data_IF_204797896756
#
_entry.id   IF_204797896756
#
_cell.length_a   1.000
_cell.length_b   1.000
_cell.length_c   1.000
_cell.angle_alpha   90.00
_cell.angle_beta   90.00
_cell.angle_gamma   90.00
#
_symmetry.space_group_name_H-M   'P 1'
#
loop_
_entity.id
_entity.type
_entity.pdbx_description
1 polymer ?
#
# COMPACT_ATOMS: atom_id res chain seq x y z
N UNK A 1 -28.92 4.62 -57.68
CA UNK A 1 -29.79 3.18 -58.06
C UNK A 1 -31.34 3.60 -58.58
N UNK A 2 -31.35 3.14 -59.74
CA UNK A 2 -32.51 2.85 -60.07
C UNK A 2 -33.78 2.23 -59.35
N UNK A 3 -35.26 2.50 -59.42
CA UNK A 3 -36.09 1.98 -59.16
C UNK A 3 -36.25 0.32 -59.28
N UNK A 4 -35.82 0.04 -60.92
CA UNK A 4 -35.76 -1.12 -61.83
C UNK A 4 -34.81 -1.69 -60.93
N UNK A 5 -33.11 -1.56 -60.54
CA UNK A 5 -32.18 -2.13 -59.89
C UNK A 5 -32.56 -2.75 -58.83
N UNK A 6 -33.04 -1.96 -58.23
CA UNK A 6 -33.76 -2.45 -57.02
C UNK A 6 -34.58 -3.87 -56.98
N UNK A 7 -35.53 -3.39 -57.63
CA UNK A 7 -36.58 -4.68 -57.74
C UNK A 7 -35.89 -5.71 -58.62
N UNK A 8 -35.22 -5.59 -59.54
CA UNK A 8 -34.49 -6.95 -59.89
C UNK A 8 -33.87 -7.43 -58.87
N UNK A 9 -32.72 -6.83 -58.36
CA UNK A 9 -31.83 -7.25 -57.32
C UNK A 9 -33.09 -8.15 -56.24
N UNK A 10 -33.87 -7.35 -55.64
CA UNK A 10 -34.74 -8.28 -54.77
C UNK A 10 -35.53 -9.22 -54.90
N UNK A 11 -35.74 -9.46 -56.44
CA UNK A 11 -36.46 -10.87 -57.18
C UNK A 11 -35.20 -11.87 -57.89
N UNK A 12 -34.15 -11.38 -58.08
CA UNK A 12 -33.08 -12.20 -58.03
C UNK A 12 -32.68 -12.91 -56.64
N UNK A 13 -32.23 -12.41 -55.71
CA UNK A 13 -32.00 -12.60 -54.28
C UNK A 13 -32.92 -13.43 -53.44
N UNK A 14 -34.76 -12.70 -53.91
CA UNK A 14 -35.48 -14.08 -53.33
C UNK A 14 -35.40 -15.23 -54.10
N UNK A 15 -35.62 -15.68 -55.18
CA UNK A 15 -35.29 -16.44 -55.94
C UNK A 15 -33.71 -17.49 -55.77
N UNK A 16 -32.82 -17.15 -55.13
CA UNK A 16 -31.47 -17.61 -54.95
C UNK A 16 -32.10 -17.96 -53.18
N UNK A 17 -32.66 -17.06 -52.73
CA UNK A 17 -33.13 -17.68 -51.83
C UNK A 17 -33.88 -19.03 -51.42
N UNK A 18 -35.13 -18.89 -52.08
CA UNK A 18 -35.76 -20.17 -52.92
C UNK A 18 -34.94 -21.84 -52.69
N UNK A 19 -33.98 -21.08 -53.98
CA UNK A 19 -33.27 -22.34 -54.10
C UNK A 19 -32.22 -22.64 -53.06
N UNK A 20 -31.59 -21.90 -52.61
CA UNK A 20 -30.57 -22.22 -51.24
C UNK A 20 -31.55 -22.71 -50.22
N UNK A 21 -32.58 -22.18 -50.07
CA UNK A 21 -33.41 -23.27 -48.78
C UNK A 21 -33.45 -25.07 -49.40
N UNK A 22 -34.21 -25.13 -50.72
CA UNK A 22 -34.33 -26.11 -51.31
C UNK A 22 -32.79 -26.90 -51.66
N UNK A 23 -31.93 -26.63 -51.36
CA UNK A 23 -30.55 -27.48 -51.86
C UNK A 23 -29.66 -26.98 -51.17
N UNK A 24 -30.13 -26.60 -49.98
CA UNK A 24 -29.25 -25.85 -48.66
C UNK A 24 -28.14 -27.62 -48.14
N UNK A 25 -29.04 -28.55 -47.58
CA UNK A 25 -28.09 -30.33 -47.59
C UNK A 25 -26.80 -30.29 -48.54
N UNK A 26 -27.41 -30.43 -49.67
CA UNK A 26 -26.56 -30.93 -51.04
C UNK A 26 -25.54 -30.37 -51.10
N UNK A 27 -25.95 -28.46 -51.35
CA UNK A 27 -24.07 -27.45 -50.90
C UNK A 27 -23.42 -27.71 -50.02
N UNK A 28 -24.06 -28.28 -48.54
CA UNK A 28 -23.28 -28.62 -47.65
C UNK A 28 -22.43 -30.04 -47.64
N UNK A 29 -23.33 -30.89 -48.34
CA UNK A 29 -22.26 -32.19 -48.23
C UNK A 29 -21.16 -31.76 -49.60
N UNK A 30 -21.74 -31.06 -50.29
CA UNK A 30 -20.55 -30.78 -51.64
C UNK A 30 -19.61 -29.78 -50.56
N UNK A 31 -19.69 -28.99 -49.95
CA UNK A 31 -18.51 -28.14 -49.77
C UNK A 31 -17.80 -28.95 -48.30
N UNK A 32 -18.35 -29.77 -47.74
CA UNK A 32 -17.93 -30.73 -46.70
C UNK A 32 -16.64 -31.46 -47.34
N UNK A 33 -17.36 -32.06 -48.15
CA UNK A 33 -16.82 -32.69 -49.87
C UNK A 33 -15.53 -32.22 -50.20
N UNK A 34 -15.55 -31.11 -50.36
CA UNK A 34 -14.50 -30.58 -51.09
C UNK A 34 -13.58 -29.77 -49.96
N UNK A 35 -13.99 -29.34 -48.85
CA UNK A 35 -12.99 -28.75 -47.47
C UNK A 35 -11.73 -30.67 -47.22
N UNK A 36 -12.85 -31.45 -47.34
CA UNK A 36 -11.94 -32.81 -46.81
C UNK A 36 -11.07 -33.38 -48.12
N UNK A 37 -11.07 -32.99 -49.34
CA UNK A 37 -10.56 -33.38 -50.23
C UNK A 37 -9.40 -32.18 -50.80
N UNK A 38 -9.70 -30.81 -50.25
CA UNK A 38 -9.06 -30.02 -50.39
C UNK A 38 -8.19 -29.22 -49.06
N UNK A 39 -7.69 -30.06 -47.85
CA UNK A 39 -7.37 -29.08 -46.55
C UNK A 39 -6.54 -28.16 -46.33
N UNK A 40 -5.26 -28.06 -47.41
CA UNK A 40 -4.34 -27.15 -47.58
C UNK A 40 -4.46 -25.99 -48.12
N UNK A 41 -5.82 -26.18 -49.47
CA UNK A 41 -5.88 -25.01 -50.01
C UNK A 41 -7.27 -23.73 -49.08
N UNK A 42 -7.90 -24.50 -48.65
CA UNK A 42 -8.86 -24.15 -47.99
C UNK A 42 -8.24 -23.30 -46.25
N UNK A 43 -6.96 -24.02 -45.93
CA UNK A 43 -6.22 -23.44 -45.10
C UNK A 43 -5.34 -21.95 -45.63
N UNK A 44 -4.64 -22.23 -46.57
CA UNK A 44 -4.18 -21.02 -47.42
C UNK A 44 -5.19 -19.77 -47.52
N UNK A 45 -6.10 -20.24 -48.01
CA UNK A 45 -7.60 -19.29 -48.34
C UNK A 45 -8.12 -18.76 -46.95
N UNK A 46 -8.65 -19.32 -46.10
CA UNK A 46 -8.87 -19.42 -44.97
C UNK A 46 -7.46 -17.87 -43.99
N UNK A 47 -6.08 -18.34 -43.99
CA UNK A 47 -4.93 -17.45 -43.54
C UNK A 47 -4.94 -16.37 -44.62
N UNK A 48 -4.81 -16.31 -45.46
CA UNK A 48 -5.63 -14.93 -46.29
C UNK A 48 -6.59 -14.05 -46.56
N UNK A 49 -7.84 -14.93 -46.42
CA UNK A 49 -8.91 -14.05 -45.61
C UNK A 49 -9.20 -13.42 -44.67
N UNK A 50 -8.40 -14.11 -43.52
CA UNK A 50 -8.03 -13.27 -42.34
C UNK A 50 -7.04 -12.01 -42.13
N UNK A 51 -6.38 -11.99 -42.90
CA UNK A 51 -5.17 -11.19 -42.92
C UNK A 51 -5.49 -10.31 -43.41
N UNK A 52 -6.52 -10.20 -44.93
CA UNK A 52 -7.13 -9.08 -45.55
C UNK A 52 -8.10 -8.65 -44.75
N UNK A 53 -8.78 -9.20 -43.64
CA UNK A 53 -10.40 -8.63 -42.75
C UNK A 53 -9.85 -8.78 -41.49
N UNK A 54 -8.47 -8.57 -41.13
CA UNK A 54 -8.42 -8.57 -39.49
C UNK A 54 -8.83 -8.08 -38.47
N UNK A 55 -8.84 -7.12 -38.58
CA UNK A 55 -9.34 -5.54 -37.94
C UNK A 55 -10.61 -6.02 -37.71
N UNK A 56 -11.44 -5.66 -39.45
CA UNK A 56 -12.81 -6.30 -38.94
C UNK A 56 -13.50 -7.44 -38.38
N UNK A 57 -12.83 -8.62 -37.95
CA UNK A 57 -13.10 -9.89 -37.19
C UNK A 57 -12.53 -8.82 -35.95
N UNK A 58 -11.66 -8.61 -35.39
CA UNK A 58 -11.35 -8.07 -34.29
C UNK A 58 -12.03 -7.25 -33.82
N UNK A 59 -13.02 -6.46 -34.79
CA UNK A 59 -14.05 -5.04 -34.18
C UNK A 59 -14.83 -6.00 -34.23
N UNK A 60 -15.36 -7.03 -34.60
CA UNK A 60 -16.91 -7.98 -34.73
C UNK A 60 -16.72 -9.08 -33.54
N UNK A 61 -15.61 -9.04 -33.24
CA UNK A 61 -15.21 -10.19 -31.78
C UNK A 61 -15.05 -9.29 -30.37
N UNK A 62 -14.70 -8.40 -30.66
CA UNK A 62 -14.72 -7.43 -29.69
C UNK A 62 -16.35 -6.63 -29.13
N UNK A 63 -17.00 -6.79 -30.35
CA UNK A 63 -18.29 -6.47 -30.05
C UNK A 63 -19.14 -7.51 -29.71
N UNK A 64 -18.76 -8.58 -29.95
CA UNK A 64 -20.09 -9.96 -29.91
C UNK A 64 -19.32 -10.03 -28.14
N UNK A 65 -17.83 -10.15 -27.92
CA UNK A 65 -17.51 -10.62 -26.66
C UNK A 65 -17.97 -9.62 -25.58
N UNK A 66 -18.67 -8.98 -26.02
CA UNK A 66 -19.66 -7.46 -24.78
C UNK A 66 -20.97 -7.79 -24.11
N UNK A 67 -21.62 -8.83 -25.63
CA UNK A 67 -23.14 -9.43 -25.17
C UNK A 67 -22.73 -10.22 -24.10
N UNK A 68 -23.75 -9.86 -23.06
CA UNK A 68 -24.49 -11.27 -22.05
C UNK A 68 -24.43 -12.18 -22.35
N UNK A 69 -25.08 -12.92 -23.41
CA UNK A 69 -25.32 -13.89 -24.21
C UNK A 69 -23.53 -14.93 -24.31
N UNK A 70 -23.22 -13.90 -25.09
CA UNK A 70 -21.45 -14.41 -25.36
C UNK A 70 -20.81 -14.94 -23.92
N UNK A 71 -20.92 -13.59 -22.68
CA UNK A 71 -20.08 -14.23 -21.71
C UNK A 71 -21.02 -15.42 -20.99
N UNK A 72 -22.25 -15.18 -20.82
CA UNK A 72 -23.12 -16.48 -20.11
C UNK A 72 -22.84 -17.94 -20.98
N UNK A 73 -22.50 -18.16 -22.05
CA UNK A 73 -21.94 -19.27 -23.01
C UNK A 73 -20.48 -19.28 -22.79
N UNK A 74 -19.93 -18.32 -22.65
CA UNK A 74 -18.48 -18.88 -22.22
C UNK A 74 -18.31 -19.36 -20.48
N UNK A 75 -18.86 -18.43 -19.53
CA UNK A 75 -19.41 -19.42 -18.23
C UNK A 75 -19.52 -20.68 -18.17
N UNK A 76 -20.59 -21.11 -19.11
CA UNK A 76 -21.53 -22.44 -19.16
C UNK A 76 -19.99 -23.29 -19.74
N UNK A 77 -19.18 -22.82 -20.71
CA UNK A 77 -18.77 -23.74 -21.05
C UNK A 77 -17.42 -23.85 -20.10
N UNK A 78 -16.84 -22.68 -19.21
CA UNK A 78 -15.75 -22.85 -18.37
C UNK A 78 -15.72 -24.04 -17.24
N UNK A 79 -17.71 -23.58 -17.13
CA UNK A 79 -17.92 -24.39 -16.16
C UNK A 79 -17.74 -26.30 -16.56
N UNK A 80 -18.40 -26.28 -17.36
CA UNK A 80 -18.46 -27.54 -17.96
C UNK A 80 -16.89 -28.13 -18.53
N UNK A 81 -16.47 -27.45 -18.67
CA UNK A 81 -14.37 -27.94 -18.91
C UNK A 81 -13.62 -27.46 -18.12
N UNK A 82 -13.73 -27.00 -16.97
CA UNK A 82 -13.32 -26.45 -15.22
C UNK A 82 -12.17 -27.65 -15.72
N UNK A 83 -12.16 -28.53 -15.20
CA UNK A 83 -10.93 -29.74 -14.96
C UNK A 83 -9.91 -29.77 -16.29
N UNK A 84 -10.32 -30.13 -17.26
CA UNK A 84 -9.86 -30.32 -18.48
C UNK A 84 -9.05 -28.60 -18.63
N UNK A 85 -9.68 -27.93 -18.64
CA UNK A 85 -9.03 -26.52 -19.10
C UNK A 85 -7.54 -26.53 -17.86
N UNK A 86 -7.78 -26.71 -16.69
CA UNK A 86 -6.35 -26.84 -15.42
C UNK A 86 -5.72 -27.92 -15.84
N UNK A 87 -5.55 -28.76 -16.48
CA UNK A 87 -5.09 -30.14 -16.73
C UNK A 87 -4.29 -29.12 -17.81
N UNK A 88 -4.61 -29.13 -19.00
CA UNK A 88 -3.80 -28.16 -20.05
C UNK A 88 -2.57 -27.48 -19.58
N UNK A 89 -3.94 -26.36 -18.44
CA UNK A 89 -2.97 -25.15 -18.23
C UNK A 89 -1.87 -25.29 -17.21
N UNK A 90 -2.18 -26.94 -16.75
CA UNK A 90 -0.77 -27.05 -15.76
C UNK A 90 0.34 -27.95 -16.38
N UNK A 91 0.18 -28.51 -17.57
CA UNK A 91 1.58 -29.17 -18.61
C UNK A 91 1.51 -28.00 -19.54
N UNK A 92 0.91 -27.24 -19.73
CA UNK A 92 1.50 -26.01 -20.41
C UNK A 92 2.32 -25.05 -19.39
N UNK A 93 1.89 -24.84 -18.05
CA UNK A 93 3.23 -23.91 -17.15
C UNK A 93 4.09 -25.31 -17.11
N UNK A 94 4.47 -26.68 -16.71
CA UNK A 94 5.15 -27.46 -16.76
C UNK A 94 5.98 -27.34 -18.15
N UNK A 95 5.86 -27.50 -19.40
CA UNK A 95 6.53 -27.62 -20.21
C UNK A 95 6.81 -26.08 -20.69
N UNK A 96 6.68 -24.96 -19.93
CA UNK A 96 6.91 -23.55 -20.62
C UNK A 96 7.77 -22.80 -19.33
N UNK A 97 8.49 -23.43 -18.18
CA UNK A 97 8.29 -23.11 -16.94
C UNK A 97 9.76 -22.07 -17.60
N UNK A 98 10.42 -22.49 -18.00
CA UNK A 98 11.43 -21.85 -18.04
C UNK A 98 11.69 -20.18 -18.78
N UNK A 99 10.70 -20.88 -19.72
CA UNK A 99 9.92 -19.25 -21.05
C UNK A 99 9.11 -17.85 -19.88
N UNK A 100 8.36 -18.83 -19.07
CA UNK A 100 7.73 -17.84 -18.26
C UNK A 100 8.29 -17.55 -16.82
N UNK A 101 9.18 -17.93 -16.36
CA UNK A 101 9.94 -17.45 -15.48
C UNK A 101 10.65 -16.64 -15.92
N UNK A 102 11.33 -16.62 -17.50
CA UNK A 102 11.83 -15.44 -17.93
C UNK A 102 11.18 -14.12 -18.22
N UNK A 103 10.01 -14.43 -18.68
CA UNK A 103 8.90 -13.52 -19.09
C UNK A 103 8.59 -12.75 -17.54
N UNK A 104 8.59 -13.44 -16.39
CA UNK A 104 7.97 -13.14 -15.04
C UNK A 104 9.63 -12.01 -14.51
N UNK A 105 10.85 -12.30 -14.94
CA UNK A 105 11.82 -11.85 -14.51
C UNK A 105 11.55 -10.27 -15.59
N UNK A 106 11.51 -10.59 -16.32
CA UNK A 106 11.19 -9.30 -17.84
C UNK A 106 10.48 -7.89 -17.18
N UNK A 107 9.14 -8.83 -17.01
CA UNK A 107 8.36 -8.06 -16.41
C UNK A 107 8.00 -7.30 -15.12
N UNK A 108 8.99 -8.05 -14.27
CA UNK A 108 9.46 -7.60 -13.03
C UNK A 108 10.45 -6.34 -13.14
N UNK A 109 11.34 -6.12 -13.84
CA UNK A 109 12.00 -5.11 -14.60
C UNK A 109 11.32 -3.96 -14.85
N UNK A 110 10.32 -4.20 -15.86
CA UNK A 110 9.39 -3.47 -16.52
C UNK A 110 8.89 -2.29 -15.66
N UNK A 111 8.67 -0.95 -16.66
CA UNK A 111 8.59 0.10 -16.18
C UNK A 111 6.89 -0.30 -15.75
N UNK A 112 6.36 -0.60 -16.48
CA UNK A 112 4.86 -1.10 -15.96
C UNK A 112 4.48 -1.66 -15.05
N UNK A 113 5.45 -2.69 -14.56
CA UNK A 113 5.75 -3.51 -13.20
C UNK A 113 5.50 -2.42 -11.68
N UNK A 114 6.79 -1.70 -12.22
CA UNK A 114 7.18 -0.78 -11.28
C UNK A 114 5.51 0.42 -11.14
N UNK A 115 5.47 1.15 -12.26
CA UNK A 115 4.27 1.66 -11.72
C UNK A 115 3.03 1.24 -11.06
N UNK A 116 2.56 -0.16 -11.86
CA UNK A 116 1.32 -0.96 -10.77
C UNK A 116 1.44 -1.04 -9.26
N UNK A 117 2.91 -1.92 -9.03
CA UNK A 117 3.87 -1.74 -7.75
C UNK A 117 3.28 -0.52 -6.87
N UNK A 118 4.17 0.54 -7.38
CA UNK A 118 3.52 2.10 -6.93
C UNK A 118 2.49 2.47 -6.48
N UNK A 119 0.98 2.24 -7.32
CA UNK A 119 -0.36 2.50 -7.08
C UNK A 119 -0.62 1.54 -6.61
N UNK A 120 -0.14 0.30 -6.13
CA UNK A 120 -0.51 -0.66 -5.43
C UNK A 120 -0.14 -0.19 -4.10
N UNK A 121 0.95 -0.01 -3.76
CA UNK A 121 1.53 0.21 -2.47
C UNK A 121 1.09 2.23 -1.75
N UNK A 122 0.81 2.64 -3.05
CA UNK A 122 -0.35 4.05 -2.42
C UNK A 122 -1.64 3.76 -1.91
N UNK A 123 -2.25 2.63 -2.30
CA UNK A 123 -4.10 1.90 -2.74
C UNK A 123 -3.43 1.52 -0.49
N UNK A 124 -2.80 1.06 -0.62
CA UNK A 124 -2.21 0.06 0.62
C UNK A 124 -2.22 0.72 1.85
N UNK A 125 -0.86 1.81 1.50
CA UNK A 125 -0.60 3.08 2.48
C UNK A 125 -2.39 3.80 2.84
N UNK A 126 -2.71 4.16 2.09
CA UNK A 126 -4.12 4.74 2.04
C UNK A 126 -4.77 4.28 2.89
N UNK A 127 -5.08 2.70 2.51
CA UNK A 127 -6.23 1.58 3.35
C UNK A 127 -6.16 1.88 4.97
N UNK A 128 -4.18 1.53 4.79
CA UNK A 128 -3.86 1.31 6.11
C UNK A 128 -3.44 2.60 6.85
N UNK A 129 -3.36 3.47 6.26
CA UNK A 129 -3.74 4.98 7.22
C UNK A 129 -5.08 4.72 7.63
N UNK A 130 -6.59 4.62 6.91
CA UNK A 130 -7.31 4.63 6.73
C UNK A 130 -7.69 3.70 8.17
N UNK A 131 -7.19 2.46 8.25
CA UNK A 131 -7.36 1.18 9.67
C UNK A 131 -7.14 2.29 10.69
N UNK A 132 -5.97 2.48 10.40
CA UNK A 132 -5.24 3.45 11.71
C UNK A 132 -5.90 4.35 12.42
N UNK A 133 -6.55 4.99 11.82
CA UNK A 133 -7.90 6.29 12.00
C UNK A 133 -8.54 5.54 12.58
N UNK A 134 -9.42 4.78 11.99
CA UNK A 134 -10.33 4.36 12.40
C UNK A 134 -10.47 3.16 13.81
N UNK A 135 -9.29 2.82 14.04
CA UNK A 135 -8.69 1.70 14.90
C UNK A 135 -8.27 3.09 16.17
N UNK A 136 -7.93 3.55 16.22
CA UNK A 136 -7.24 4.55 17.24
C UNK A 136 -8.71 5.58 17.73
N UNK A 137 -9.62 5.91 16.59
CA UNK A 137 -11.03 6.45 17.09
C UNK A 137 -12.05 5.54 17.85
N UNK A 138 -11.76 4.22 17.01
CA UNK A 138 -12.95 3.04 18.34
C UNK A 138 -12.15 2.79 19.88
N UNK A 139 -10.74 2.97 19.68
CA UNK A 139 -10.02 2.24 20.65
C UNK A 139 -9.50 3.48 21.73
N UNK A 140 -9.42 4.49 21.12
CA UNK A 140 -8.94 5.65 22.14
C UNK A 140 -9.08 5.82 23.18
N UNK A 141 -9.91 5.71 23.11
CA UNK A 141 -11.07 6.41 24.75
C UNK A 141 -10.59 4.68 25.72
N UNK A 142 -10.52 3.50 25.60
CA UNK A 142 -10.31 2.20 25.65
C UNK A 142 -8.60 2.28 25.98
N UNK A 143 -7.72 2.88 25.60
CA UNK A 143 -6.68 2.63 25.38
C UNK A 143 -6.23 4.01 26.39
N UNK A 144 -6.58 5.45 26.74
CA UNK A 144 -6.51 5.79 27.54
C UNK A 144 -7.06 5.68 28.83
N UNK A 145 -8.17 4.76 28.93
CA UNK A 145 -8.62 4.23 30.29
C UNK A 145 -7.56 3.43 30.71
N UNK A 146 -7.06 2.33 30.13
CA UNK A 146 -6.20 1.49 30.26
C UNK A 146 -4.68 1.98 30.25
N UNK A 147 -4.34 2.88 29.67
CA UNK A 147 -2.97 3.54 30.10
C UNK A 147 -3.16 4.07 31.60
N UNK A 148 -3.97 5.16 31.65
CA UNK A 148 -4.51 5.72 33.26
C UNK A 148 -4.33 4.90 34.08
N UNK A 149 -4.89 3.60 33.95
CA UNK A 149 -4.96 2.48 35.23
C UNK A 149 -3.58 2.29 34.96
N UNK A 150 -2.85 1.53 34.59
CA UNK A 150 -1.24 0.95 34.03
C UNK A 150 -0.78 2.41 35.26
N UNK A 151 -0.93 3.42 34.93
CA UNK A 151 0.10 4.85 35.04
C UNK A 151 -0.13 4.42 36.64
N UNK A 152 -1.31 4.83 36.79
CA UNK A 152 -1.86 4.48 38.55
C UNK A 152 -1.53 3.83 39.38
N UNK A 153 -1.83 2.51 38.82
CA UNK A 153 -1.35 1.30 39.60
C UNK A 153 -0.05 1.17 39.99
N UNK A 154 1.01 1.38 38.67
CA UNK A 154 1.98 1.07 38.43
C UNK A 154 3.19 2.17 39.41
N UNK A 155 2.44 3.64 39.72
CA UNK A 155 3.11 4.36 40.31
C UNK A 155 2.45 4.40 41.65
N UNK A 156 1.95 3.44 42.22
CA UNK A 156 1.62 3.13 43.10
C UNK A 156 2.59 1.89 43.94
N UNK A 157 2.44 1.24 42.98
CA UNK A 157 3.53 0.07 43.68
C UNK A 157 5.37 0.37 43.32
N UNK A 158 5.91 1.10 42.79
CA UNK A 158 6.85 1.57 42.09
C UNK A 158 7.19 3.25 42.22
N UNK A 159 7.84 3.21 43.75
CA UNK A 159 7.69 5.16 43.99
C UNK A 159 8.87 5.48 42.85
N UNK A 160 10.16 4.55 42.33
CA UNK A 160 11.36 5.32 41.65
C UNK A 160 10.34 5.88 40.35
N UNK A 161 9.29 4.51 39.66
CA UNK A 161 8.60 4.85 38.28
C UNK A 161 7.67 6.16 38.92
N UNK A 162 7.01 6.67 39.72
CA UNK A 162 6.40 7.63 40.08
C UNK A 162 7.05 8.93 40.32
N UNK A 163 8.29 8.47 40.81
CA UNK A 163 9.00 9.95 40.89
C UNK A 163 9.51 10.00 39.43
N UNK A 164 10.01 9.60 38.74
CA UNK A 164 10.07 9.97 37.01
C UNK A 164 9.41 10.51 36.37
N UNK A 165 8.07 10.25 36.49
CA UNK A 165 7.02 10.72 35.74
C UNK A 165 6.71 12.06 36.30
N UNK A 166 6.86 12.29 37.76
CA UNK A 166 6.55 13.64 38.36
C UNK A 166 7.74 14.55 37.74
N UNK A 167 8.98 13.90 37.98
CA UNK A 167 10.34 15.37 37.75
C UNK A 167 10.43 15.41 36.27
N UNK A 168 9.99 14.41 35.22
CA UNK A 168 10.06 14.67 33.90
C UNK A 168 8.70 16.13 33.57
N UNK A 169 7.65 15.62 33.92
CA UNK A 169 6.42 16.78 33.77
C UNK A 169 6.67 18.06 34.35
N UNK A 170 7.55 18.04 35.70
CA UNK A 170 7.60 19.56 36.22
C UNK A 170 8.47 20.30 35.38
N UNK A 171 10.13 19.27 34.72
CA UNK A 171 10.77 19.72 34.10
C UNK A 171 10.48 20.56 32.49
N UNK A 172 9.11 19.81 31.35
CA UNK A 172 8.63 19.79 30.70
C UNK A 172 7.91 21.34 30.99
N UNK A 173 7.06 21.35 32.12
CA UNK A 173 6.39 22.26 32.55
C UNK A 173 7.33 23.22 32.46
N UNK A 174 7.96 23.53 33.45
CA UNK A 174 8.81 24.74 33.44
C UNK A 174 9.22 25.23 32.16
N UNK A 175 10.04 24.59 31.20
CA UNK A 175 10.13 25.14 29.89
C UNK A 175 9.23 26.05 29.31
N UNK A 176 8.26 24.98 29.48
CA UNK A 176 6.78 25.50 28.60
C UNK A 176 6.62 26.82 29.77
N UNK A 177 6.35 27.01 30.40
CA UNK A 177 6.21 28.16 31.47
C UNK A 177 7.30 29.54 30.98
N UNK A 178 8.46 29.32 31.05
CA UNK A 178 9.36 29.85 31.03
C UNK A 178 9.36 30.68 29.46
N UNK A 179 8.78 29.72 28.38
CA UNK A 179 8.66 30.44 27.01
C UNK A 179 7.14 31.20 27.15
N UNK A 180 6.15 30.72 28.06
CA UNK A 180 5.20 31.77 27.78
C UNK A 180 4.69 33.05 28.91
N UNK A 181 5.18 32.67 29.79
CA UNK A 181 5.27 33.39 30.62
C UNK A 181 6.39 34.69 31.70
N UNK A 182 7.71 33.76 30.81
CA UNK A 182 9.21 34.21 31.27
C UNK A 182 9.67 34.11 33.01
N UNK A 183 8.02 33.34 34.02
CA UNK A 183 8.79 32.65 35.08
C UNK A 183 9.33 31.66 35.50
N UNK A 184 10.59 31.68 36.50
CA UNK A 184 10.76 30.26 36.50
C UNK A 184 10.57 29.79 37.92
N UNK A 185 10.43 28.80 38.27
CA UNK A 185 10.16 28.25 39.76
C UNK A 185 11.59 27.93 40.51
N UNK A 186 11.64 28.42 41.19
CA UNK A 186 13.11 28.04 42.24
C UNK A 186 13.31 26.97 42.15
N UNK A 187 12.36 26.06 42.91
CA UNK A 187 12.92 24.03 42.90
C UNK A 187 13.85 23.47 41.93
N UNK A 188 13.31 24.51 40.77
CA UNK A 188 13.83 22.98 39.29
C UNK A 188 15.30 23.77 38.89
N UNK A 189 15.13 25.00 39.47
CA UNK A 189 16.63 25.28 39.46
C UNK A 189 17.95 24.78 40.10
N UNK A 190 17.50 24.82 41.33
CA UNK A 190 18.41 23.53 41.71
C UNK A 190 18.21 22.11 41.51
N UNK A 191 17.78 21.95 41.29
CA UNK A 191 17.78 20.22 40.04
C UNK A 191 18.63 20.23 39.07
N UNK A 192 18.37 21.37 38.08
CA UNK A 192 19.17 21.79 36.83
C UNK A 192 20.33 21.92 37.25
N UNK A 193 20.88 22.60 38.19
CA UNK A 193 22.08 23.00 38.44
C UNK A 193 22.56 24.22 37.98
N UNK A 194 20.91 24.90 36.89
CA UNK A 194 21.14 26.04 36.37
C UNK A 194 20.01 27.02 36.01
N UNK A 195 19.61 28.03 35.73
CA UNK A 195 18.72 29.00 35.17
C UNK A 195 18.15 28.55 34.16
N UNK A 196 16.86 28.42 34.17
CA UNK A 196 15.90 28.45 33.20
C UNK A 196 16.54 28.53 31.68
N UNK A 197 16.76 30.14 31.56
CA UNK A 197 17.68 30.65 30.85
C UNK A 197 18.69 30.13 30.37
N UNK A 198 19.68 29.79 31.29
CA UNK A 198 20.73 28.63 30.81
C UNK A 198 20.81 27.78 30.32
N UNK A 199 19.57 27.01 30.82
CA UNK A 199 19.26 25.12 30.28
C UNK A 199 18.51 25.86 28.65
N UNK A 200 17.72 27.17 28.47
CA UNK A 200 17.55 27.02 27.07
C UNK A 200 18.50 27.26 26.27
N UNK A 201 19.24 27.95 26.51
CA UNK A 201 20.29 28.57 26.04
C UNK A 201 21.39 27.36 25.35
N UNK A 202 21.43 26.07 26.74
CA UNK A 202 22.55 25.22 26.42
C UNK A 202 21.45 24.16 25.25
N UNK A 203 20.07 24.03 25.27
CA UNK A 203 19.30 22.94 24.81
C UNK A 203 19.59 23.75 23.22
N UNK A 204 19.37 25.31 22.90
CA UNK A 204 19.57 25.65 21.45
C UNK A 204 21.35 25.53 20.77
N UNK A 205 22.30 25.66 21.63
CA UNK A 205 23.58 24.94 21.33
C UNK A 205 23.71 23.48 21.19
N UNK A 206 22.85 22.90 21.32
CA UNK A 206 22.81 21.32 20.89
C UNK A 206 21.44 20.99 19.88
N UNK A 207 21.31 22.34 18.82
CA UNK A 207 20.32 21.75 18.48
C UNK A 207 20.92 21.75 16.97
N UNK A 208 20.07 20.31 16.49
CA UNK A 208 20.39 19.20 15.33
C UNK A 208 19.81 20.00 13.91
N UNK A 209 20.23 19.82 12.94
CA UNK A 209 19.91 20.61 11.61
C UNK A 209 18.07 20.22 11.50
N UNK A 210 17.60 21.52 11.89
CA UNK A 210 16.29 21.54 11.47
C UNK A 210 15.92 21.44 12.57
N UNK A 211 16.36 21.55 13.63
CA UNK A 211 15.27 21.89 15.53
C UNK A 211 15.17 23.22 15.29
N UNK A 212 14.02 23.28 15.77
CA UNK A 212 14.03 25.09 16.55
C UNK A 212 12.68 24.82 17.38
N UNK A 213 12.47 26.10 18.66
CA UNK A 213 11.56 25.93 19.05
C UNK A 213 10.35 25.51 18.32
N UNK A 214 10.19 26.43 17.56
CA UNK A 214 8.71 26.68 16.62
C UNK A 214 8.19 25.02 16.45
N UNK A 215 9.46 24.16 16.25
CA UNK A 215 9.10 22.68 15.82
C UNK A 215 9.17 21.45 16.85
N UNK A 216 9.06 22.41 18.68
CA UNK A 216 9.28 22.10 19.76
C UNK A 216 8.10 20.33 19.97
N UNK A 217 7.23 20.66 19.13
CA UNK A 217 6.43 18.82 19.31
C UNK A 217 7.39 17.94 18.99
N UNK A 218 8.13 18.13 17.72
CA UNK A 218 9.24 16.84 16.91
C UNK A 218 10.08 16.62 17.72
N UNK A 219 10.47 17.00 18.48
CA UNK A 219 12.06 16.74 19.16
C UNK A 219 12.06 16.88 20.25
N UNK A 220 12.50 16.15 21.56
CA UNK A 220 12.18 16.01 23.15
C UNK A 220 13.41 16.23 23.75
N UNK A 221 13.26 16.51 25.01
CA UNK A 221 14.28 16.83 26.03
C UNK A 221 14.67 15.56 26.57
N UNK A 222 15.80 14.94 25.80
CA UNK A 222 16.34 13.34 25.96
C UNK A 222 17.57 13.31 27.23
N UNK A 223 17.69 12.11 28.21
CA UNK A 223 18.27 12.57 28.93
C UNK A 223 19.83 11.78 28.45
N UNK A 224 21.11 11.94 28.31
CA UNK A 224 21.76 11.55 27.48
C UNK A 224 22.40 10.20 28.08
N UNK A 225 22.39 10.10 30.00
CA UNK A 225 22.69 8.76 30.59
C UNK A 225 20.71 8.80 31.09
N UNK A 226 20.13 7.84 30.31
CA UNK A 226 18.83 7.35 31.11
C UNK A 226 18.33 7.23 32.55
N UNK A 227 16.86 8.04 32.65
CA UNK A 227 16.49 8.00 33.81
C UNK A 227 16.37 6.83 34.35
N UNK A 228 16.30 5.45 33.59
CA UNK A 228 16.35 4.17 34.24
C UNK A 228 17.73 3.20 34.68
N UNK A 229 18.80 4.26 34.52
CA UNK A 229 19.97 3.95 34.81
C UNK A 229 20.62 4.44 36.26
N UNK A 230 19.52 5.36 37.11
CA UNK A 230 19.47 5.91 38.10
C UNK A 230 18.39 5.32 39.02
N UNK A 231 18.87 5.59 40.17
CA UNK A 231 18.23 5.79 41.81
C UNK A 231 17.76 7.06 41.88
N UNK A 232 16.01 6.88 41.03
CA UNK A 232 15.21 8.23 42.00
C UNK A 232 14.80 8.31 43.26
N UNK A 233 15.11 7.42 43.59
CA UNK A 233 14.52 7.61 45.44
C UNK A 233 15.66 8.70 46.16
N UNK A 234 16.76 8.76 45.34
CA UNK A 234 17.98 9.15 46.28
C UNK A 234 18.30 10.79 45.67
N UNK A 235 17.91 11.75 46.15
CA UNK A 235 18.29 13.49 45.74
C UNK A 235 18.98 13.59 45.30
N UNK A 236 20.58 12.88 45.75
CA UNK A 236 21.82 13.11 44.83
C UNK A 236 21.78 12.58 43.36
N UNK A 237 21.29 11.80 43.22
CA UNK A 237 21.30 11.42 41.75
C UNK A 237 19.94 11.75 41.16
N UNK A 238 19.23 12.32 41.99
CA UNK A 238 17.89 13.03 40.66
C UNK A 238 18.41 14.51 40.62
N UNK A 239 20.09 15.05 41.64
CA UNK A 239 20.68 15.95 40.33
C UNK A 239 21.58 16.13 39.46
N UNK A 240 22.12 14.64 39.73
CA UNK A 240 22.68 14.39 38.38
C UNK A 240 21.76 13.71 37.23
N UNK A 241 20.85 13.04 37.46
CA UNK A 241 19.92 12.81 36.61
C UNK A 241 19.46 13.69 35.63
N UNK A 242 19.03 15.06 36.47
CA UNK A 242 18.53 16.05 35.75
C UNK A 242 19.00 17.08 35.44
N UNK A 243 20.87 17.35 36.00
CA UNK A 243 21.56 18.24 36.08
C UNK A 243 21.35 18.60 34.34
N UNK A 244 21.67 20.16 33.75
CA UNK A 244 21.29 20.25 32.38
C UNK A 244 22.70 19.57 31.21
N UNK A 245 23.68 19.16 32.25
CA UNK A 245 24.75 18.74 31.44
C UNK A 245 24.05 17.11 30.97
N UNK A 246 23.33 16.65 31.58
CA UNK A 246 22.72 15.31 31.30
C UNK A 246 21.68 15.48 30.21
N UNK A 247 20.82 16.71 30.00
CA UNK A 247 20.07 16.87 28.91
C UNK A 247 20.53 17.66 27.88
N UNK A 248 19.99 16.93 26.44
CA UNK A 248 19.90 16.91 25.24
C UNK A 248 18.63 17.22 24.45
N UNK A 249 18.64 18.22 23.28
CA UNK A 249 17.74 17.79 22.37
C UNK A 249 17.64 16.29 21.25
N UNK A 250 16.42 15.68 21.48
CA UNK A 250 16.67 14.89 20.06
C UNK A 250 15.46 14.66 19.67
N UNK A 251 15.43 14.62 18.30
CA UNK A 251 14.29 14.28 18.14
C UNK A 251 13.49 12.63 18.46
N UNK A 252 12.10 13.29 18.45
CA UNK A 252 10.85 12.16 19.08
C UNK A 252 11.16 10.69 18.52
N UNK A 253 11.34 10.80 17.26
CA UNK A 253 11.47 9.38 16.48
C UNK A 253 13.04 8.99 17.17
N UNK A 254 14.29 9.46 16.93
CA UNK A 254 15.41 9.12 17.59
C UNK A 254 15.63 8.63 19.09
N UNK A 255 14.73 9.07 19.93
CA UNK A 255 14.41 9.15 21.04
C UNK A 255 13.71 8.08 21.28
N UNK A 256 12.78 7.49 21.14
CA UNK A 256 12.10 6.10 21.13
C UNK A 256 12.69 5.18 20.55
N UNK A 257 13.48 5.70 19.76
CA UNK A 257 14.65 4.70 19.12
C UNK A 257 15.43 3.95 20.12
N UNK A 258 16.21 4.92 20.39
CA UNK A 258 17.47 5.04 21.77
C UNK A 258 16.79 4.32 22.34
N UNK A 259 15.50 4.76 23.48
CA UNK A 259 14.77 3.77 24.35
C UNK A 259 15.82 4.45 25.77
N UNK A 260 15.70 2.90 26.85
CA UNK A 260 16.74 3.10 27.92
C UNK A 260 18.31 2.49 27.79
N UNK A 261 18.70 2.98 26.08
CA UNK A 261 19.70 2.29 26.27
C UNK A 261 21.18 3.62 26.70
N UNK A 262 22.21 3.12 27.11
CA UNK A 262 23.13 4.45 27.26
C UNK A 262 24.43 3.00 27.43
N UNK A 263 25.37 3.85 26.59
CA UNK A 263 26.62 3.54 26.59
C UNK A 263 27.81 4.29 27.18
N UNK A 264 28.02 3.85 28.37
CA UNK A 264 29.10 5.18 29.01
C UNK A 264 30.38 5.73 28.22
N UNK A 265 30.76 5.08 26.67
CA UNK A 265 32.02 5.50 25.99
C UNK A 265 31.16 5.63 24.52
N UNK A 266 31.37 6.96 23.78
CA UNK A 266 31.35 7.57 23.17
C UNK A 266 31.31 9.14 23.48
#
# INVERSE_FOLDING_TARGET
MTAYQRKNEERVSASWKRYYQRKKRELYDKKRAYIAANPEKVRRWKRADYERHREAYIRRAARNGRSETAKLQRAIYYRANKERIAVRQHEYVQRNQKKIAEYRRLYRLSAKCRASKKASDRRCAARVAAYKAEWARRNGERLSQRLCIYFRVRSRSDPAFAMRLRLRSRLVGAIHRHMTVGSATGVIQELLGCSLSELVRHLESKFLPGMSWDNRNQWHVDHIKPLCAFDLTDPEQQAVAFHYSNLQPLWALDNMRKGGRWQPHR
#
